data_IF_821230233890
#
_entry.id   IF_821230233890
#
_cell.length_a   1.000
_cell.length_b   1.000
_cell.length_c   1.000
_cell.angle_alpha   90.00
_cell.angle_beta   90.00
_cell.angle_gamma   90.00
#
_symmetry.space_group_name_H-M   'P 1'
#
loop_
_entity.id
_entity.type
_entity.pdbx_description
1 polymer ?
#
# COMPACT_ATOMS: atom_id res chain seq x y z
N UNK A 1 8.42 -1.41 59.05
CA UNK A 1 8.01 -0.49 58.21
C UNK A 1 8.46 0.15 57.09
N UNK A 2 9.29 1.20 57.65
CA UNK A 2 10.36 1.90 57.04
C UNK A 2 11.25 2.02 55.90
N UNK A 3 12.04 1.16 56.30
CA UNK A 3 12.61 0.16 55.35
C UNK A 3 11.90 -0.76 53.77
N UNK A 4 10.49 -0.70 54.05
CA UNK A 4 10.19 -1.34 52.74
C UNK A 4 9.10 0.11 51.77
N UNK A 5 9.40 1.05 52.77
CA UNK A 5 8.81 1.82 51.92
C UNK A 5 10.27 2.52 51.00
N UNK A 6 11.33 2.79 51.31
CA UNK A 6 12.71 2.94 51.11
C UNK A 6 12.97 1.68 49.94
N UNK A 7 12.51 1.16 49.64
CA UNK A 7 12.98 -0.07 49.20
C UNK A 7 11.82 0.20 47.54
N UNK A 8 10.88 0.16 47.73
CA UNK A 8 9.77 0.79 47.22
C UNK A 8 10.13 1.75 46.03
N UNK A 9 10.56 3.17 47.08
CA UNK A 9 10.96 4.29 46.19
C UNK A 9 11.95 4.15 45.46
N UNK A 10 13.24 3.65 46.08
CA UNK A 10 14.32 3.03 45.75
C UNK A 10 14.13 1.99 43.74
N UNK A 11 13.48 1.17 44.26
CA UNK A 11 12.94 0.33 42.34
C UNK A 11 11.98 1.29 42.05
N UNK A 12 11.46 2.52 42.44
CA UNK A 12 10.72 3.19 41.45
C UNK A 12 11.97 4.36 40.42
N UNK A 13 12.41 4.60 41.20
CA UNK A 13 13.10 5.54 40.84
C UNK A 13 14.43 4.72 40.05
N UNK A 14 15.01 3.73 40.24
CA UNK A 14 15.50 2.76 39.49
C UNK A 14 14.77 2.45 37.72
N UNK A 15 13.68 1.97 37.97
CA UNK A 15 13.00 1.99 36.83
C UNK A 15 12.49 3.54 36.07
N UNK A 16 12.45 4.71 36.68
CA UNK A 16 12.57 5.70 35.67
C UNK A 16 13.62 5.67 35.29
N UNK A 17 15.15 6.15 35.66
CA UNK A 17 15.96 6.38 35.72
C UNK A 17 16.26 5.43 33.96
N UNK A 18 16.49 4.23 34.11
CA UNK A 18 15.96 3.00 33.13
C UNK A 18 15.38 3.73 31.96
N UNK A 19 13.94 4.06 31.94
CA UNK A 19 13.53 4.37 31.06
C UNK A 19 13.64 5.67 30.56
N UNK A 20 14.42 6.53 31.31
CA UNK A 20 15.19 7.94 30.41
C UNK A 20 16.33 7.56 29.66
N UNK A 21 16.91 6.98 30.28
CA UNK A 21 18.34 6.00 29.39
C UNK A 21 17.95 5.75 28.26
N UNK A 22 16.72 5.02 28.52
CA UNK A 22 16.31 4.50 27.00
C UNK A 22 15.99 5.01 25.94
N UNK A 23 14.80 6.42 26.55
CA UNK A 23 14.27 7.44 25.44
C UNK A 23 15.54 8.83 25.65
N UNK A 24 16.69 8.86 26.04
CA UNK A 24 17.87 9.44 25.60
C UNK A 24 18.90 8.28 24.33
N UNK A 25 18.71 6.82 24.47
CA UNK A 25 19.80 6.46 23.47
C UNK A 25 18.67 6.33 22.37
N UNK A 26 17.35 6.33 22.24
CA UNK A 26 16.77 6.28 20.68
C UNK A 26 16.73 7.66 20.27
N UNK A 27 16.87 8.57 20.68
CA UNK A 27 17.08 10.28 19.88
C UNK A 27 18.23 10.20 19.33
N UNK A 28 19.59 9.45 19.62
CA UNK A 28 20.66 9.61 19.11
C UNK A 28 20.39 8.60 17.47
N UNK A 29 19.41 8.31 17.08
CA UNK A 29 19.20 7.39 16.08
C UNK A 29 18.28 7.80 15.18
N UNK A 30 17.69 9.09 15.31
CA UNK A 30 17.04 9.29 14.59
C UNK A 30 18.58 10.65 13.72
N UNK A 31 18.90 9.70 12.92
CA UNK A 31 19.15 10.36 11.64
C UNK A 31 18.13 11.40 10.95
N UNK A 32 18.59 12.59 11.00
CA UNK A 32 17.45 13.46 10.29
C UNK A 32 17.35 13.45 8.72
N UNK A 33 16.88 12.68 8.34
CA UNK A 33 17.23 12.83 6.59
C UNK A 33 16.50 14.01 6.44
N UNK A 34 17.83 15.31 5.84
CA UNK A 34 17.30 16.61 5.35
C UNK A 34 16.86 16.08 4.54
N UNK A 35 15.33 16.20 4.08
CA UNK A 35 14.48 16.51 2.90
C UNK A 35 15.52 17.62 1.82
N UNK A 36 16.56 17.38 1.15
CA UNK A 36 16.79 18.36 0.31
C UNK A 36 15.68 18.80 -0.61
N UNK A 37 15.51 20.32 0.01
CA UNK A 37 14.73 21.38 -0.84
C UNK A 37 15.09 20.66 -2.76
N UNK A 38 13.94 20.50 -3.21
CA UNK A 38 14.40 20.31 -4.47
C UNK A 38 14.24 21.91 -4.97
N UNK A 39 15.05 22.46 -5.22
CA UNK A 39 14.66 24.06 -5.48
C UNK A 39 14.84 23.82 -6.89
N UNK A 40 14.22 25.05 -7.87
CA UNK A 40 14.36 24.77 -9.17
C UNK A 40 15.92 25.23 -9.78
N UNK A 41 16.27 23.86 -10.22
CA UNK A 41 17.30 23.79 -10.90
C UNK A 41 17.61 24.87 -12.02
N UNK A 42 18.31 25.63 -11.63
CA UNK A 42 18.56 26.96 -13.00
C UNK A 42 19.07 25.96 -14.14
N UNK A 43 19.02 24.81 -14.48
CA UNK A 43 19.21 24.68 -15.37
C UNK A 43 17.40 23.77 -16.34
N UNK A 44 16.32 24.02 -15.41
CA UNK A 44 15.12 23.82 -16.28
C UNK A 44 14.80 24.54 -17.53
N UNK A 45 15.28 25.44 -17.93
CA UNK A 45 14.60 26.12 -18.92
C UNK A 45 15.24 25.39 -20.01
N UNK A 46 16.13 25.01 -20.04
CA UNK A 46 17.67 24.11 -20.84
C UNK A 46 16.59 22.87 -21.18
N UNK A 47 15.69 22.57 -20.46
CA UNK A 47 15.04 21.48 -20.16
C UNK A 47 14.13 21.20 -21.35
N UNK A 48 13.26 22.43 -21.28
CA UNK A 48 11.65 22.60 -21.76
C UNK A 48 12.07 23.09 -23.35
N UNK A 49 13.46 23.14 -23.73
CA UNK A 49 13.91 23.77 -24.85
C UNK A 49 14.19 22.88 -26.21
N UNK A 50 13.99 21.25 -25.40
CA UNK A 50 14.54 20.20 -25.92
C UNK A 50 13.07 19.78 -26.29
N UNK A 51 11.75 20.02 -27.33
CA UNK A 51 10.97 19.83 -27.93
C UNK A 51 9.63 19.11 -27.14
N UNK A 52 8.92 20.13 -27.02
CA UNK A 52 7.54 19.73 -26.81
C UNK A 52 7.27 19.56 -28.60
N UNK A 53 7.83 18.42 -28.91
CA UNK A 53 6.82 17.65 -29.94
C UNK A 53 5.77 17.40 -30.40
N UNK A 54 5.05 18.30 -31.14
CA UNK A 54 3.68 17.50 -31.55
C UNK A 54 3.88 16.17 -31.55
N UNK A 55 2.98 15.49 -30.89
CA UNK A 55 2.75 14.15 -30.79
C UNK A 55 1.73 14.48 -31.41
N UNK A 56 1.34 13.73 -32.86
CA UNK A 56 -0.09 13.77 -33.69
C UNK A 56 -0.17 12.73 -33.49
N UNK A 57 -1.65 12.37 -33.04
CA UNK A 57 -2.64 11.74 -32.63
C UNK A 57 -2.79 10.71 -34.11
N UNK A 58 -1.62 10.14 -34.05
CA UNK A 58 -1.83 8.95 -35.47
C UNK A 58 -0.95 7.43 -34.86
N UNK A 59 -1.17 6.74 -34.27
CA UNK A 59 -0.87 5.39 -34.02
C UNK A 59 -0.06 4.72 -32.66
N UNK A 60 -0.66 4.75 -32.14
CA UNK A 60 -0.06 4.05 -30.27
C UNK A 60 -0.54 2.64 -30.61
N UNK A 61 -1.23 2.13 -31.41
CA UNK A 61 -2.07 0.72 -31.14
C UNK A 61 -1.36 -0.32 -31.83
N UNK A 62 -0.09 -0.05 -32.75
CA UNK A 62 0.50 -1.08 -33.46
C UNK A 62 1.59 -1.43 -33.05
N UNK A 63 2.62 -1.17 -31.99
CA UNK A 63 3.99 -1.16 -31.73
C UNK A 63 4.28 -2.38 -30.12
N UNK A 64 3.11 -2.65 -30.21
CA UNK A 64 3.36 -4.08 -28.67
C UNK A 64 3.29 -5.33 -28.88
N UNK A 65 2.55 -5.56 -30.32
CA UNK A 65 2.50 -7.07 -30.40
C UNK A 65 4.20 -7.71 -30.71
N UNK A 66 5.47 -6.95 -30.80
CA UNK A 66 6.58 -7.38 -30.92
C UNK A 66 7.66 -7.89 -29.59
N UNK A 67 6.99 -7.11 -28.26
CA UNK A 67 7.78 -7.32 -27.04
C UNK A 67 7.61 -8.63 -25.92
N UNK A 68 6.01 -8.96 -26.30
CA UNK A 68 5.25 -9.60 -25.71
C UNK A 68 5.49 -11.39 -25.84
N UNK A 69 6.24 -11.93 -27.09
CA UNK A 69 7.03 -13.04 -27.38
C UNK A 69 7.64 -13.76 -26.67
N UNK A 70 8.62 -12.83 -26.13
CA UNK A 70 9.66 -13.20 -24.85
C UNK A 70 9.55 -13.14 -23.21
N UNK A 71 8.49 -12.66 -23.00
CA UNK A 71 7.89 -13.04 -21.61
C UNK A 71 6.73 -14.28 -21.39
N UNK A 72 6.52 -14.66 -22.40
CA UNK A 72 5.33 -15.71 -22.56
C UNK A 72 6.31 -17.12 -22.12
N UNK A 73 7.38 -17.20 -22.33
CA UNK A 73 8.00 -18.46 -21.72
C UNK A 73 8.22 -19.17 -20.73
N UNK A 74 7.58 -18.33 -19.68
CA UNK A 74 8.00 -18.94 -18.40
C UNK A 74 6.62 -18.82 -17.18
N UNK A 75 5.87 -18.95 -17.84
CA UNK A 75 4.24 -19.27 -17.27
C UNK A 75 3.66 -20.47 -17.26
N UNK A 76 3.40 -21.46 -16.11
CA UNK A 76 3.60 -22.55 -16.26
C UNK A 76 1.67 -22.79 -16.72
N UNK A 77 1.50 -24.14 -17.76
CA UNK A 77 0.72 -24.47 -18.70
C UNK A 77 -0.66 -25.01 -18.33
N UNK A 78 -0.86 -23.95 -16.97
CA UNK A 78 -2.61 -24.10 -16.84
C UNK A 78 -3.42 -23.48 -16.50
N UNK A 79 -3.55 -22.08 -17.45
CA UNK A 79 -4.27 -21.42 -18.08
C UNK A 79 -4.88 -21.84 -19.59
N UNK A 80 -4.89 -22.80 -20.30
CA UNK A 80 -5.19 -23.03 -21.13
C UNK A 80 -6.55 -24.27 -21.23
N UNK A 81 -7.53 -23.44 -21.00
CA UNK A 81 -9.05 -24.44 -21.00
C UNK A 81 -10.24 -23.06 -20.64
N UNK A 82 -11.19 -23.05 -21.41
CA UNK A 82 -12.23 -22.83 -21.34
C UNK A 82 -12.45 -20.92 -22.28
N UNK A 83 -12.75 -21.19 -23.57
CA UNK A 83 -13.37 -20.21 -24.85
C UNK A 83 -14.60 -20.18 -24.13
N UNK A 84 -14.74 -18.50 -23.38
CA UNK A 84 -16.22 -17.82 -23.84
C UNK A 84 -15.67 -16.17 -24.12
N UNK A 85 -15.83 -16.08 -25.45
CA UNK A 85 -16.00 -14.82 -26.13
C UNK A 85 -16.69 -14.16 -25.04
N UNK A 86 -15.99 -12.71 -24.57
CA UNK A 86 -16.22 -11.42 -24.78
C UNK A 86 -15.13 -10.89 -24.70
N UNK A 87 -14.94 -10.48 -25.84
CA UNK A 87 -13.31 -9.00 -26.08
C UNK A 87 -14.24 -7.85 -25.96
N UNK A 88 -13.95 -7.62 -24.71
CA UNK A 88 -14.54 -5.87 -23.86
C UNK A 88 -13.93 -5.47 -22.94
N UNK A 89 -12.26 -5.65 -23.15
CA UNK A 89 -11.59 -5.80 -21.85
C UNK A 89 -11.33 -3.71 -21.65
N UNK A 90 -12.12 -2.55 -22.30
CA UNK A 90 -12.20 -1.40 -22.30
C UNK A 90 -13.64 -1.47 -21.43
N UNK A 91 -14.39 -1.95 -20.67
CA UNK A 91 -15.98 -1.64 -20.19
C UNK A 91 -15.49 -1.35 -18.83
N UNK A 92 -15.42 -0.46 -18.52
CA UNK A 92 -15.37 0.48 -16.73
C UNK A 92 -15.76 -0.78 -15.54
N UNK A 93 -16.68 -1.73 -16.11
CA UNK A 93 -16.97 -2.29 -15.20
C UNK A 93 -16.55 -4.02 -15.07
N UNK A 94 -16.10 -3.82 -13.94
CA UNK A 94 -15.56 -5.23 -13.51
C UNK A 94 -16.73 -6.57 -12.90
N UNK A 95 -16.43 -8.04 -13.13
CA UNK A 95 -17.78 -9.09 -12.99
C UNK A 95 -17.26 -8.79 -11.96
N UNK A 96 -18.31 -9.32 -10.66
CA UNK A 96 -18.38 -10.01 -9.18
C UNK A 96 -17.46 -10.76 -9.35
N UNK A 97 -17.40 -11.75 -9.99
CA UNK A 97 -16.26 -13.05 -9.94
C UNK A 97 -14.73 -12.61 -10.53
N UNK A 98 -14.50 -11.58 -11.23
CA UNK A 98 -13.01 -11.09 -11.02
C UNK A 98 -13.31 -10.56 -10.32
N UNK A 99 -13.63 -9.44 -9.60
CA UNK A 99 -13.06 -8.94 -8.16
C UNK A 99 -13.11 -9.50 -6.95
N UNK A 100 -13.90 -10.36 -6.68
CA UNK A 100 -13.50 -12.07 -6.22
C UNK A 100 -12.40 -12.42 -6.43
N UNK A 101 -11.47 -12.96 -7.08
CA UNK A 101 -10.84 -13.30 -7.20
C UNK A 101 -8.80 -11.89 -7.54
N UNK A 102 -9.38 -10.84 -7.52
CA UNK A 102 -9.00 -9.65 -7.26
C UNK A 102 -8.69 -9.70 -5.65
N UNK A 103 -9.62 -9.71 -4.91
CA UNK A 103 -9.44 -9.33 -3.64
C UNK A 103 -8.63 -10.71 -3.04
N UNK A 104 -8.70 -12.22 -3.10
CA UNK A 104 -8.02 -13.27 -3.22
C UNK A 104 -6.55 -13.16 -3.03
N UNK A 105 -6.00 -12.73 -4.45
CA UNK A 105 -4.87 -12.25 -5.21
C UNK A 105 -4.38 -10.79 -4.20
N UNK A 106 -4.67 -9.90 -3.85
CA UNK A 106 -4.56 -8.74 -3.06
C UNK A 106 -4.92 -8.98 -1.52
N UNK A 107 -3.75 -9.19 -0.54
CA UNK A 107 -4.35 -8.90 1.00
C UNK A 107 -4.94 -7.74 1.20
N UNK A 108 -3.80 -6.94 0.87
CA UNK A 108 -4.10 -5.26 0.91
C UNK A 108 -5.49 -4.86 0.58
N UNK A 109 -5.83 -4.93 -0.51
CA UNK A 109 -7.45 -4.38 -1.04
C UNK A 109 -8.35 -5.73 -0.26
N UNK A 110 -8.04 -6.67 0.63
CA UNK A 110 -9.00 -7.22 1.15
C UNK A 110 -8.99 -6.23 2.71
N UNK A 111 -8.32 -5.97 2.94
CA UNK A 111 -7.80 -5.27 4.70
C UNK A 111 -8.89 -4.04 4.21
N UNK A 112 -8.49 -3.38 3.43
CA UNK A 112 -9.24 -1.74 3.27
C UNK A 112 -10.76 -2.00 3.06
N UNK A 113 -11.24 -2.99 2.44
CA UNK A 113 -12.69 -3.70 1.88
C UNK A 113 -13.39 -4.28 3.28
N UNK A 114 -12.70 -4.66 4.13
CA UNK A 114 -13.18 -4.96 5.61
C UNK A 114 -12.94 -3.66 6.51
N UNK A 115 -12.08 -3.27 6.51
CA UNK A 115 -12.03 -1.95 6.95
C UNK A 115 -13.10 -0.94 7.36
N UNK A 116 -13.59 -0.99 5.43
CA UNK A 116 -13.99 0.27 5.22
C UNK A 116 -15.54 0.07 5.42
N UNK A 117 -15.91 -1.60 5.15
CA UNK A 117 -17.23 -2.39 4.89
C UNK A 117 -17.78 -3.16 5.80
N UNK A 118 -16.95 -3.57 6.69
CA UNK A 118 -17.14 -4.64 7.83
C UNK A 118 -17.22 -3.96 8.91
N UNK A 119 -15.88 -3.59 9.61
CA UNK A 119 -15.91 -2.38 10.70
C UNK A 119 -16.38 -1.30 9.91
N UNK A 120 -17.00 -0.91 11.44
CA UNK A 120 -18.04 0.45 11.45
C UNK A 120 -17.47 1.03 12.34
N UNK A 121 -16.75 1.03 13.15
CA UNK A 121 -16.13 1.98 14.81
C UNK A 121 -14.64 2.06 13.83
N UNK A 122 -14.27 1.45 13.35
CA UNK A 122 -12.14 1.47 12.72
C UNK A 122 -11.64 0.85 14.07
N UNK A 123 -12.46 -0.12 14.93
CA UNK A 123 -11.49 -0.56 15.95
C UNK A 123 -10.97 -2.01 15.69
N UNK A 124 -10.43 -2.31 14.29
CA UNK A 124 -9.72 -3.40 13.91
C UNK A 124 -10.07 -4.40 14.38
N UNK A 125 -11.05 -4.49 14.97
CA UNK A 125 -12.24 -5.71 15.77
C UNK A 125 -13.67 -5.80 14.78
N UNK A 126 -13.89 -7.17 14.24
CA UNK A 126 -14.73 -7.26 13.85
C UNK A 126 -16.24 -8.28 14.77
N UNK A 127 -17.23 -7.55 14.75
CA UNK A 127 -17.78 -7.98 16.52
C UNK A 127 -18.84 -8.58 15.60
N UNK A 128 -19.19 -10.03 16.08
CA UNK A 128 -20.49 -10.27 15.68
C UNK A 128 -21.56 -9.72 14.59
N UNK A 129 -22.10 -8.44 15.33
CA UNK A 129 -23.03 -8.23 14.59
C UNK A 129 -23.07 -7.11 13.42
N UNK A 130 -21.54 -6.85 13.59
CA UNK A 130 -21.17 -6.17 11.91
C UNK A 130 -20.48 -7.16 11.03
N UNK A 131 -20.25 -8.43 11.25
CA UNK A 131 -20.15 -9.31 10.33
C UNK A 131 -21.77 -9.85 9.62
N UNK A 132 -22.76 -10.08 10.53
CA UNK A 132 -24.03 -10.19 9.95
C UNK A 132 -24.46 -9.39 9.92
N UNK A 133 -24.79 -7.95 9.75
CA UNK A 133 -25.11 -6.89 9.56
C UNK A 133 -25.87 -6.76 8.15
N UNK A 134 -27.03 -7.05 8.25
CA UNK A 134 -27.93 -7.14 6.37
C UNK A 134 -27.24 -5.45 6.37
N UNK A 135 -26.60 -5.31 5.02
CA UNK A 135 -26.37 -3.99 3.98
C UNK A 135 -28.00 -3.89 3.68
N UNK A 136 -28.34 -3.02 4.64
CA UNK A 136 -30.10 -2.77 4.32
C UNK A 136 -29.79 -1.52 2.71
N UNK A 137 -30.90 -1.68 1.30
CA UNK A 137 -30.59 -1.21 0.49
C UNK A 137 -30.85 0.07 0.91
#
# INVERSE_FOLDING_TARGET
>A
MIRSMLSLHIGVVLILLVCIADCLFLKDKVKDHSRQRRGFRMNTASRVAHGYGKRGYSNIFNDQSNTLSEANKAVPDFLQGGDRSSDNSNSPFLSAQDFSRLIQSNEQLADVIVRKFIDVNDDDLISTDELFRRIRE
#
